data_IF_733381110725
#
_entry.id   IF_733381110725
#
_cell.length_a   1.000
_cell.length_b   1.000
_cell.length_c   1.000
_cell.angle_alpha   90.00
_cell.angle_beta   90.00
_cell.angle_gamma   90.00
#
_symmetry.space_group_name_H-M   'P 1'
#
loop_
_entity.id
_entity.type
_entity.pdbx_description
1 polymer ?
#
# COMPACT_ATOMS: atom_id res chain seq x y z
N UNK A 1 6.53 -9.94 7.01
CA UNK A 1 6.94 -8.63 6.38
C UNK A 1 8.19 -7.87 6.33
N UNK A 2 8.33 -6.54 5.66
CA UNK A 2 8.90 -5.49 6.04
C UNK A 2 7.82 -4.83 5.85
N UNK A 3 7.54 -3.71 6.70
CA UNK A 3 6.28 -2.71 6.63
C UNK A 3 7.07 -1.13 6.33
N UNK A 4 5.83 -0.48 5.79
CA UNK A 4 6.27 0.43 4.93
C UNK A 4 7.42 1.77 5.17
N UNK A 5 7.30 1.79 6.70
CA UNK A 5 8.36 2.84 7.32
C UNK A 5 10.10 2.41 6.74
N UNK A 6 10.16 0.79 7.02
CA UNK A 6 12.00 0.60 6.78
C UNK A 6 11.90 1.07 5.02
N UNK A 7 10.72 0.72 4.68
CA UNK A 7 11.15 0.96 2.86
C UNK A 7 11.19 2.61 2.59
N UNK A 8 10.51 3.11 3.11
CA UNK A 8 10.58 4.87 2.76
C UNK A 8 12.11 5.18 3.34
N UNK A 9 12.31 4.41 4.43
CA UNK A 9 13.79 5.26 4.64
C UNK A 9 14.85 4.43 4.02
N UNK A 10 14.50 3.20 3.60
CA UNK A 10 15.49 2.53 1.93
C UNK A 10 15.52 3.73 0.58
N UNK A 11 14.46 4.15 0.40
CA UNK A 11 13.86 4.76 -0.90
C UNK A 11 14.67 5.85 -0.39
N UNK A 12 14.58 6.96 0.58
CA UNK A 12 15.37 8.43 0.82
C UNK A 12 16.54 8.48 0.67
N UNK A 13 17.44 7.11 0.76
CA UNK A 13 18.55 6.75 0.78
C UNK A 13 19.37 7.21 -0.44
N UNK A 14 17.86 6.54 -1.32
CA UNK A 14 18.34 6.48 -2.85
C UNK A 14 17.71 7.53 -3.88
N UNK A 15 17.31 8.72 -2.78
CA UNK A 15 16.89 10.35 -3.67
C UNK A 15 15.44 10.36 -3.31
N UNK A 16 14.51 8.79 -3.68
CA UNK A 16 13.34 8.42 -3.86
C UNK A 16 12.44 9.34 -2.61
N UNK A 17 11.90 10.11 -2.90
CA UNK A 17 10.78 10.97 -1.98
C UNK A 17 9.34 10.11 -1.40
N UNK A 18 9.67 9.26 -0.24
CA UNK A 18 8.03 7.85 -0.46
C UNK A 18 7.71 8.46 1.17
N UNK A 19 6.33 8.46 0.92
CA UNK A 19 5.39 8.65 2.02
C UNK A 19 4.83 7.40 2.44
N UNK A 20 5.04 7.52 3.84
CA UNK A 20 3.50 6.39 4.39
C UNK A 20 2.26 6.97 5.45
N UNK A 21 1.62 6.25 4.80
CA UNK A 21 0.07 6.22 4.98
C UNK A 21 -0.72 5.36 5.58
N UNK A 22 -1.40 5.51 7.27
CA UNK A 22 -2.36 4.66 7.50
C UNK A 22 -3.80 5.10 7.47
N UNK A 23 -4.50 4.49 7.85
CA UNK A 23 -6.28 4.75 7.98
C UNK A 23 -7.38 5.93 6.62
N UNK A 24 -6.40 6.15 5.28
CA UNK A 24 -6.84 6.34 4.55
C UNK A 24 -7.94 5.74 3.81
N UNK A 25 -8.89 6.84 3.48
CA UNK A 25 -10.05 6.43 2.09
C UNK A 25 -9.73 5.77 1.02
N UNK A 26 -10.82 4.98 0.41
CA UNK A 26 -11.03 4.59 -0.94
C UNK A 26 -10.54 5.92 -2.07
N UNK A 27 -10.93 7.30 -1.23
CA UNK A 27 -11.50 8.15 -2.05
C UNK A 27 -10.03 8.60 -2.10
N UNK A 28 -9.46 8.90 -1.23
CA UNK A 28 -7.43 8.94 -1.17
C UNK A 28 -7.04 8.11 -1.79
N UNK A 29 -7.16 7.04 -1.76
CA UNK A 29 -6.68 6.19 -3.06
C UNK A 29 -6.24 5.93 -4.55
N UNK A 30 -8.12 6.61 -4.98
CA UNK A 30 -8.46 6.51 -5.87
C UNK A 30 -7.55 7.68 -6.60
N UNK A 31 -7.73 8.79 -5.71
CA UNK A 31 -7.00 9.82 -6.09
C UNK A 31 -5.53 10.19 -5.98
N UNK A 32 -4.93 9.20 -5.45
CA UNK A 32 -3.40 9.19 -5.86
C UNK A 32 -3.24 8.51 -7.03
N UNK A 33 -3.98 7.46 -7.96
CA UNK A 33 -4.26 6.52 -8.78
C UNK A 33 -3.94 7.42 -9.65
N UNK A 34 -5.26 8.80 -10.35
CA UNK A 34 -5.32 9.87 -10.93
C UNK A 34 -4.30 10.23 -11.03
N UNK A 35 -3.65 10.91 -10.08
CA UNK A 35 -2.42 11.79 -10.32
C UNK A 35 -1.38 11.13 -10.48
N UNK A 36 -1.31 10.14 -10.96
CA UNK A 36 -0.56 8.98 -11.18
C UNK A 36 0.72 8.38 -10.60
N UNK A 37 0.28 8.55 -9.13
CA UNK A 37 1.33 8.53 -7.85
C UNK A 37 1.51 6.68 -7.71
N UNK A 38 1.94 6.08 -7.90
CA UNK A 38 2.06 4.26 -7.65
C UNK A 38 1.59 4.53 -6.22
N UNK A 39 0.75 3.21 -5.29
CA UNK A 39 0.53 3.16 -3.83
C UNK A 39 0.73 1.61 -3.89
N UNK A 40 1.45 1.97 -3.46
CA UNK A 40 1.69 0.37 -2.50
C UNK A 40 1.12 0.05 -1.21
N UNK A 41 0.53 -1.09 -1.23
CA UNK A 41 -0.57 -1.57 -0.06
C UNK A 41 -0.23 -2.65 0.55
N UNK A 42 -0.53 -2.59 1.81
CA UNK A 42 0.15 -4.32 2.35
C UNK A 42 -1.32 -4.60 2.49
N UNK A 43 -1.62 -6.07 2.69
CA UNK A 43 -2.94 -6.70 2.81
C UNK A 43 -2.42 -8.11 3.35
N UNK A 44 -3.46 -8.92 2.90
CA UNK A 44 -3.07 -10.31 2.98
C UNK A 44 -2.59 -11.08 1.68
N UNK A 45 -2.41 -12.53 1.49
CA UNK A 45 -2.30 -12.73 0.56
C UNK A 45 -3.77 -13.26 -0.09
N UNK A 46 -4.07 -13.17 -1.50
CA UNK A 46 -4.84 -13.28 -2.35
C UNK A 46 -6.17 -12.67 -1.97
N UNK A 47 -5.40 -11.37 -0.94
CA UNK A 47 -7.20 -10.48 -0.38
C UNK A 47 -7.81 -11.43 0.34
N UNK A 48 -7.34 -12.66 1.17
CA UNK A 48 -8.26 -13.26 2.41
C UNK A 48 -8.36 -12.63 3.11
N UNK A 49 -9.84 -12.39 3.99
CA UNK A 49 -9.96 -11.41 5.13
C UNK A 49 -9.17 -12.73 6.38
N UNK A 50 -8.83 -12.30 7.21
CA UNK A 50 -7.89 -12.88 8.69
C UNK A 50 -8.07 -11.95 9.64
N UNK A 51 -7.72 -12.45 10.73
CA UNK A 51 -7.55 -11.97 12.29
C UNK A 51 -6.51 -10.94 12.09
N UNK A 52 -5.82 -10.06 12.45
CA UNK A 52 -4.68 -9.37 12.65
C UNK A 52 -4.44 -10.23 14.37
N UNK A 53 -2.81 -10.11 14.14
CA UNK A 53 -2.29 -10.73 15.30
C UNK A 53 -1.42 -9.56 16.17
N UNK A 54 -0.52 -9.39 17.47
CA UNK A 54 -0.13 -8.42 17.77
C UNK A 54 1.13 -8.94 18.12
N UNK A 55 1.98 -8.42 17.94
CA UNK A 55 3.46 -9.00 18.19
C UNK A 55 4.30 -7.57 19.41
N UNK A 56 4.84 -7.89 20.40
CA UNK A 56 5.71 -7.18 20.98
C UNK A 56 6.99 -7.09 20.44
N UNK A 57 7.80 -6.01 20.37
CA UNK A 57 9.39 -5.72 19.44
C UNK A 57 9.71 -5.85 21.02
N UNK A 58 11.12 -5.81 21.18
CA UNK A 58 12.18 -5.76 21.78
C UNK A 58 12.17 -4.36 22.68
N UNK A 59 11.44 -3.76 21.80
CA UNK A 59 11.32 -2.54 22.41
C UNK A 59 10.59 -2.02 23.37
N UNK A 60 9.23 -2.58 23.57
CA UNK A 60 7.97 -2.41 23.90
C UNK A 60 7.13 -1.87 22.57
N UNK A 61 7.30 -1.79 21.66
CA UNK A 61 6.38 -1.38 20.92
C UNK A 61 5.47 -2.64 20.19
N UNK A 62 4.08 -2.28 20.15
CA UNK A 62 3.37 -3.09 19.71
C UNK A 62 2.90 -2.68 18.36
N UNK A 63 3.28 -4.50 17.98
CA UNK A 63 3.41 -4.79 15.97
C UNK A 63 1.82 -5.25 15.69
N UNK A 64 1.03 -4.28 15.05
CA UNK A 64 -0.50 -5.33 14.72
C UNK A 64 0.57 -6.00 13.34
N UNK A 65 0.13 -7.61 13.28
CA UNK A 65 0.81 -8.32 11.94
C UNK A 65 -0.55 -9.37 11.77
N UNK A 66 -0.54 -9.95 10.48
CA UNK A 66 -1.38 -11.14 9.78
C UNK A 66 -0.45 -11.79 9.07
N UNK A 67 -0.87 -13.10 9.56
CA UNK A 67 -0.54 -14.38 8.55
C UNK A 67 -0.62 -13.84 7.15
N UNK A 68 0.40 -14.31 6.00
CA UNK A 68 0.32 -14.42 4.97
C UNK A 68 0.38 -12.44 4.52
N UNK A 69 1.00 -12.01 5.37
CA UNK A 69 1.12 -10.55 5.13
C UNK A 69 1.86 -10.10 3.59
N UNK A 70 1.40 -9.96 2.84
CA UNK A 70 1.78 -9.73 1.52
C UNK A 70 1.75 -8.18 1.06
N UNK A 71 2.28 -7.62 -0.23
CA UNK A 71 1.93 -6.46 -0.50
C UNK A 71 1.53 -6.31 -2.08
N UNK A 72 1.00 -5.58 -2.41
CA UNK A 72 0.82 -4.84 -3.86
C UNK A 72 1.26 -3.30 -4.13
N UNK A 73 1.05 -3.54 -5.53
CA UNK A 73 1.14 -2.21 -6.08
C UNK A 73 0.06 -1.88 -7.17
N UNK A 74 -0.97 -1.03 -6.62
CA UNK A 74 -2.11 -0.50 -6.95
C UNK A 74 -1.88 0.43 -8.18
N UNK A 75 -2.53 0.11 -9.89
CA UNK A 75 -2.10 0.83 -10.53
C UNK A 75 -3.74 1.11 -11.41
N UNK A 76 -4.64 0.73 -10.96
CA UNK A 76 -6.09 1.38 -11.82
C UNK A 76 -6.96 0.80 -11.11
N UNK A 77 -8.34 1.48 -11.19
CA UNK A 77 -9.30 1.45 -10.69
C UNK A 77 -10.58 1.50 -11.50
N UNK A 78 -11.72 1.12 -11.02
CA UNK A 78 -13.19 1.16 -11.57
C UNK A 78 -14.29 0.75 -11.02
N UNK A 79 -15.14 1.18 -11.15
CA UNK A 79 -16.67 1.49 -10.26
C UNK A 79 -16.78 0.25 -9.31
N UNK A 80 -16.33 -1.12 -9.92
CA UNK A 80 -16.34 -2.37 -9.65
C UNK A 80 -15.35 -3.04 -8.33
N UNK A 81 -14.17 -2.27 -8.64
CA UNK A 81 -13.06 -2.84 -8.25
C UNK A 81 -11.78 -2.15 -8.19
N UNK A 82 -10.57 -2.77 -7.97
CA UNK A 82 -9.14 -2.40 -8.53
C UNK A 82 -8.33 -3.30 -9.22
N UNK A 83 -7.31 -2.97 -9.64
CA UNK A 83 -6.15 -3.21 -10.28
C UNK A 83 -4.90 -3.19 -9.63
N UNK A 84 -4.47 -4.57 -9.02
CA UNK A 84 -3.09 -4.64 -9.08
C UNK A 84 -2.08 -5.24 -9.10
N UNK A 85 -0.50 -4.98 -9.37
CA UNK A 85 0.30 -5.78 -9.99
C UNK A 85 0.99 -6.41 -8.70
N UNK A 86 0.98 -7.58 -8.63
CA UNK A 86 1.11 -8.74 -7.69
C UNK A 86 2.40 -9.26 -7.98
N UNK A 87 3.55 -9.11 -6.70
CA UNK A 87 5.06 -9.21 -7.15
C UNK A 87 5.26 -10.70 -7.13
N UNK A 88 4.06 -11.41 -6.39
CA UNK A 88 4.58 -12.86 -6.13
C UNK A 88 4.40 -13.60 -7.64
N UNK A 89 3.29 -13.17 -8.56
CA UNK A 89 2.95 -14.06 -9.65
C UNK A 89 3.34 -12.74 -10.76
N UNK A 90 4.02 -12.19 -10.60
CA UNK A 90 4.29 -10.96 -11.95
C UNK A 90 3.16 -10.58 -13.11
N UNK A 91 1.89 -10.73 -12.13
CA UNK A 91 0.75 -10.11 -13.05
C UNK A 91 -0.01 -9.62 -12.63
N UNK A 92 -0.64 -8.64 -13.53
CA UNK A 92 -1.93 -7.89 -13.05
C UNK A 92 -3.10 -8.74 -12.05
N UNK A 93 -3.46 -8.82 -11.31
CA UNK A 93 -4.95 -9.12 -10.65
C UNK A 93 -5.92 -7.88 -10.40
N UNK A 94 -7.10 -8.20 -10.56
CA UNK A 94 -8.27 -7.42 -10.17
C UNK A 94 -8.60 -8.04 -9.08
N UNK A 95 -9.87 -7.09 -7.88
CA UNK A 95 -10.33 -7.60 -7.13
C UNK A 95 -11.52 -6.51 -7.30
N UNK A 96 -12.58 -7.18 -6.74
CA UNK A 96 -13.89 -6.33 -6.28
C UNK A 96 -13.66 -5.38 -4.89
N UNK A 97 -14.15 -4.00 -4.83
CA UNK A 97 -13.58 -3.51 -3.68
C UNK A 97 -14.07 -3.55 -2.09
N UNK A 98 -14.98 -4.53 -2.15
CA UNK A 98 -15.36 -5.35 -0.65
C UNK A 98 -14.12 -6.31 -0.58
N UNK A 99 -13.37 -7.06 -1.40
CA UNK A 99 -13.04 -8.30 -1.12
C UNK A 99 -11.23 -7.36 -0.66
N UNK A 100 -10.74 -6.25 -1.85
CA UNK A 100 -9.96 -5.34 -1.42
C UNK A 100 -10.03 -4.21 -0.16
N UNK A 101 -10.94 -3.80 0.27
CA UNK A 101 -11.11 -3.46 1.35
C UNK A 101 -11.07 -4.31 2.69
N UNK A 102 -11.73 -5.46 2.92
CA UNK A 102 -11.64 -6.01 3.70
C UNK A 102 -10.23 -6.58 4.37
N UNK A 103 -9.29 -6.73 2.96
CA UNK A 103 -8.05 -7.11 3.42
C UNK A 103 -7.35 -6.20 3.68
N UNK A 104 -7.22 -5.06 3.09
CA UNK A 104 -6.17 -4.02 3.32
C UNK A 104 -6.81 -3.11 4.56
N UNK A 105 -8.09 -3.13 4.81
CA UNK A 105 -8.21 -3.21 6.68
C UNK A 105 -7.69 -3.60 7.89
N UNK A 106 -7.00 -4.37 7.39
CA UNK A 106 -6.76 -5.50 8.85
C UNK A 106 -5.40 -5.06 8.90
N UNK A 107 -4.69 -4.56 8.14
CA UNK A 107 -3.19 -3.21 8.50
C UNK A 107 -3.43 -2.09 8.22
N UNK A 108 -4.77 -1.62 8.89
CA UNK A 108 -5.18 -0.25 8.98
C UNK A 108 -5.08 0.64 7.56
N UNK A 109 -5.19 0.26 6.68
CA UNK A 109 -5.23 0.62 5.43
C UNK A 109 -3.79 1.27 5.24
N UNK A 110 -2.31 0.34 5.67
CA UNK A 110 -1.10 0.95 5.62
C UNK A 110 -0.84 1.14 4.11
N UNK A 111 -0.16 2.06 3.75
CA UNK A 111 0.21 2.07 2.68
C UNK A 111 1.33 2.69 2.45
N UNK A 112 2.37 3.09 1.01
CA UNK A 112 3.04 3.62 0.52
C UNK A 112 3.24 4.56 -0.66
N UNK A 113 3.06 5.28 -0.89
CA UNK A 113 3.11 6.31 -2.21
C UNK A 113 4.47 6.52 -2.88
N UNK A 114 4.92 6.38 -3.52
CA UNK A 114 6.09 7.26 -4.01
C UNK A 114 5.62 8.45 -5.34
N UNK A 115 6.41 9.60 -4.64
CA UNK A 115 6.62 11.21 -5.18
C UNK A 115 7.15 10.70 -6.40
N UNK A 116 6.54 10.86 -7.34
CA UNK A 116 7.66 11.40 -8.87
C UNK A 116 8.19 12.73 -8.46
N UNK A 117 9.35 12.22 -9.67
CA UNK A 117 10.59 13.78 -9.25
C UNK A 117 9.15 15.41 -9.60
N UNK A 118 9.51 16.31 -8.63
CA UNK A 118 8.65 17.55 -8.92
C UNK A 118 8.55 17.69 -10.37
N UNK A 119 7.36 17.91 -10.85
CA UNK A 119 7.28 18.41 -12.39
C UNK A 119 8.19 20.02 -12.44
N UNK A 120 9.21 20.38 -13.19
CA UNK A 120 9.62 21.71 -12.57
C UNK A 120 7.98 22.72 -13.01
N UNK A 121 7.98 23.65 -12.25
CA UNK A 121 7.44 25.19 -13.21
C UNK A 121 7.49 25.59 -13.84
N UNK A 122 6.24 25.87 -14.87
CA UNK A 122 6.60 25.86 -16.16
C UNK A 122 7.10 27.74 -16.00
N UNK A 123 8.56 27.65 -16.02
CA UNK A 123 8.89 28.91 -16.16
C UNK A 123 8.05 29.95 -16.93
N UNK A 124 7.37 30.60 -16.29
CA UNK A 124 6.44 32.28 -16.89
C UNK A 124 7.16 32.89 -17.92
#
# INVERSE_FOLDING_TARGET
GVYAEPIARGLAKVGIKAEVHYNESVEWLKEQIRQGNPVMIWATANMVKREPEYWTAKDGQRIKAVRGEHTYLVIGFDEKGVWVADPWVGRQRYFDWSTFLASWDILDRMSLIILGPETPEPTS
#
